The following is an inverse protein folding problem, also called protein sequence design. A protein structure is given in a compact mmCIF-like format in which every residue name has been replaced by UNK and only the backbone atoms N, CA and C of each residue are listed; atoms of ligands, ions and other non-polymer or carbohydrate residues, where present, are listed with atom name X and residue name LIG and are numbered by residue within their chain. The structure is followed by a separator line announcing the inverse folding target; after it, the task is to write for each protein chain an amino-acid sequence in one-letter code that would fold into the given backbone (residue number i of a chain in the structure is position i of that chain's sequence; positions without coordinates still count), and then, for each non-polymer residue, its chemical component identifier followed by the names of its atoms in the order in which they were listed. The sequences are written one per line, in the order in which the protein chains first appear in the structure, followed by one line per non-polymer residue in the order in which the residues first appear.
data_IF_281978362573
#
_entry.id   IF_281978362573
#
_cell.length_a   1.000
_cell.length_b   1.000
_cell.length_c   1.000
_cell.angle_alpha   90.00
_cell.angle_beta   90.00
_cell.angle_gamma   90.00
#
_symmetry.space_group_name_H-M   'P 1'
#
loop_
_entity.id
_entity.type
_entity.pdbx_description
1 polymer ?
#
# COMPACT_ATOMS: atom_id res chain seq x y z
N UNK A 1 -17.67 -40.20 34.32
CA UNK A 1 -18.65 -38.86 33.43
C UNK A 1 -17.39 -37.82 33.19
N UNK A 2 -17.03 -37.99 31.89
CA UNK A 2 -15.52 -37.05 31.67
C UNK A 2 -16.34 -35.62 31.02
N UNK A 3 -16.34 -34.69 31.18
CA UNK A 3 -16.62 -33.45 30.58
C UNK A 3 -15.38 -32.56 30.59
N UNK A 4 -14.53 -32.67 30.02
CA UNK A 4 -13.24 -32.13 29.56
C UNK A 4 -13.74 -30.59 28.97
N UNK A 5 -13.36 -29.42 28.40
CA UNK A 5 -13.35 -28.45 27.88
C UNK A 5 -13.15 -28.69 26.28
N UNK A 6 -14.25 -28.93 25.68
CA UNK A 6 -14.50 -29.28 24.31
C UNK A 6 -13.72 -28.09 23.59
N UNK A 7 -12.13 -28.01 23.03
CA UNK A 7 -11.88 -27.11 22.34
C UNK A 7 -12.60 -27.00 21.26
N UNK A 8 -13.56 -25.94 21.08
CA UNK A 8 -14.42 -25.56 19.72
C UNK A 8 -13.01 -25.72 18.64
N UNK A 9 -13.41 -26.54 17.88
CA UNK A 9 -12.87 -26.65 16.34
C UNK A 9 -12.57 -25.20 16.20
N UNK A 10 -11.46 -24.96 16.06
CA UNK A 10 -10.91 -24.32 14.98
C UNK A 10 -11.41 -24.14 13.92
N UNK A 11 -12.55 -23.42 13.36
CA UNK A 11 -12.76 -23.63 12.25
C UNK A 11 -12.07 -23.01 11.03
N UNK A 12 -12.59 -23.87 9.75
CA UNK A 12 -11.61 -23.27 8.52
C UNK A 12 -11.91 -22.05 8.28
N UNK A 13 -12.75 -20.91 9.23
CA UNK A 13 -13.43 -19.59 8.65
C UNK A 13 -12.74 -18.57 8.03
N UNK A 14 -12.55 -18.77 6.84
CA UNK A 14 -11.99 -17.59 5.81
C UNK A 14 -12.65 -16.23 6.41
N UNK A 15 -13.59 -16.01 6.73
CA UNK A 15 -14.44 -14.89 7.13
C UNK A 15 -12.94 -13.98 7.60
N UNK A 16 -12.58 -14.13 8.46
CA UNK A 16 -11.57 -13.13 9.34
C UNK A 16 -10.24 -12.98 8.46
N UNK A 17 -9.55 -13.35 8.13
CA UNK A 17 -8.71 -13.38 6.67
C UNK A 17 -9.06 -12.25 5.55
N UNK A 18 -10.12 -12.96 5.32
CA UNK A 18 -10.97 -12.17 4.11
C UNK A 18 -10.93 -10.62 4.59
N UNK A 19 -11.91 -10.52 5.89
CA UNK A 19 -12.23 -9.18 6.39
C UNK A 19 -10.64 -8.79 6.55
N UNK A 20 -9.83 -8.58 7.01
CA UNK A 20 -8.65 -8.26 7.73
C UNK A 20 -8.05 -7.90 6.45
N UNK A 21 -7.96 -8.52 5.25
CA UNK A 21 -7.23 -8.05 3.81
C UNK A 21 -8.15 -7.21 3.14
N UNK A 22 -9.77 -7.18 3.60
CA UNK A 22 -10.80 -6.25 2.44
C UNK A 22 -10.02 -4.76 3.14
N UNK A 23 -10.20 -5.35 4.75
CA UNK A 23 -10.26 -3.57 5.85
C UNK A 23 -8.34 -3.24 5.46
N UNK A 24 -7.46 -3.66 5.66
CA UNK A 24 -5.93 -3.43 4.81
C UNK A 24 -5.74 -2.88 3.81
N UNK A 25 -6.70 -2.77 2.66
CA UNK A 25 -6.23 -2.48 1.38
C UNK A 25 -7.42 -1.40 1.27
N UNK A 26 -8.46 -1.23 1.95
CA UNK A 26 -9.22 -0.02 1.68
C UNK A 26 -8.68 1.05 2.68
N UNK A 27 -8.28 1.10 4.01
CA UNK A 27 -7.30 1.36 4.74
C UNK A 27 -5.95 1.80 3.53
N UNK A 28 -5.68 1.27 3.44
CA UNK A 28 -4.33 1.49 2.64
C UNK A 28 -4.61 2.32 1.34
N UNK A 29 -5.32 2.17 0.66
CA UNK A 29 -5.88 2.76 -0.68
C UNK A 29 -6.36 4.17 -0.48
N UNK A 30 -6.96 4.41 0.66
CA UNK A 30 -7.72 5.59 1.17
C UNK A 30 -6.54 6.49 1.58
N UNK A 31 -5.88 6.01 2.16
CA UNK A 31 -4.85 6.70 3.15
C UNK A 31 -4.13 7.59 2.12
N UNK A 32 -3.59 6.74 1.01
CA UNK A 32 -2.19 6.98 0.43
C UNK A 32 -2.71 7.24 -1.06
N UNK A 33 -3.71 6.92 -1.84
CA UNK A 33 -3.65 7.59 -3.03
C UNK A 33 -4.22 8.95 -3.33
N UNK A 34 -4.32 9.41 -2.66
CA UNK A 34 -4.33 10.73 -2.75
C UNK A 34 -2.98 11.81 -3.14
N UNK A 35 -2.06 11.44 -1.86
CA UNK A 35 -0.61 11.49 -1.80
C UNK A 35 0.18 11.06 -3.43
N UNK A 36 -0.25 10.05 -4.05
CA UNK A 36 0.29 9.07 -5.50
C UNK A 36 -0.07 10.35 -5.91
N UNK A 37 -1.51 10.59 -6.45
CA UNK A 37 -1.63 11.48 -7.30
C UNK A 37 -1.23 12.63 -7.53
N UNK A 38 -0.81 13.42 -6.24
CA UNK A 38 -0.63 14.80 -6.18
C UNK A 38 1.20 14.40 -6.32
N UNK A 39 1.83 13.31 -5.59
CA UNK A 39 3.44 13.25 -6.34
C UNK A 39 3.20 12.94 -7.74
N UNK A 40 2.73 11.93 -8.45
CA UNK A 40 2.50 11.74 -9.93
C UNK A 40 2.27 13.20 -10.79
N UNK A 41 1.30 13.51 -10.53
CA UNK A 41 0.74 15.21 -10.71
C UNK A 41 1.79 16.08 -10.92
N UNK A 42 2.67 16.28 -9.20
CA UNK A 42 3.97 17.21 -9.15
C UNK A 42 5.32 16.69 -9.93
N UNK A 43 5.30 15.70 -10.10
CA UNK A 43 6.20 15.14 -11.27
C UNK A 43 5.94 15.21 -12.39
N UNK A 44 4.87 15.92 -12.81
CA UNK A 44 4.70 16.10 -14.16
C UNK A 44 3.89 15.02 -15.21
N UNK A 45 3.07 14.57 -14.24
CA UNK A 45 1.83 14.14 -15.00
C UNK A 45 0.66 14.57 -15.53
N UNK A 46 0.25 14.55 -16.30
CA UNK A 46 -1.32 14.81 -16.63
C UNK A 46 -2.31 13.58 -15.72
N UNK A 47 -3.53 14.15 -15.76
CA UNK A 47 -4.18 13.22 -14.80
C UNK A 47 -4.55 11.80 -15.54
N UNK A 48 -4.46 11.82 -16.85
CA UNK A 48 -4.54 10.12 -17.62
C UNK A 48 -3.34 9.75 -17.55
N UNK A 49 -2.01 10.49 -17.16
CA UNK A 49 -0.74 9.43 -16.80
C UNK A 49 -0.70 8.76 -15.34
N UNK A 50 -1.45 9.91 -14.51
CA UNK A 50 -1.44 9.33 -13.14
C UNK A 50 -2.23 8.35 -12.86
N UNK A 51 -3.80 8.05 -13.50
CA UNK A 51 -4.43 7.48 -13.30
C UNK A 51 -3.90 5.42 -13.64
N UNK A 52 -3.27 5.94 -15.45
CA UNK A 52 -2.10 5.14 -16.11
C UNK A 52 -1.42 4.02 -14.79
N UNK A 53 -0.39 4.96 -14.19
CA UNK A 53 0.35 4.61 -13.01
C UNK A 53 -0.30 3.90 -12.31
N UNK A 54 -1.36 4.46 -11.67
CA UNK A 54 -1.80 4.30 -10.49
C UNK A 54 -3.07 2.81 -10.89
N UNK A 55 -3.26 2.48 -11.92
CA UNK A 55 -3.81 0.87 -12.15
C UNK A 55 -2.60 0.37 -12.71
N UNK A 56 -1.75 0.56 -12.93
CA UNK A 56 -0.19 -0.37 -13.23
C UNK A 56 0.08 -0.92 -12.22
N UNK A 57 0.48 0.19 -11.19
CA UNK A 57 0.84 -0.27 -9.89
C UNK A 57 -0.43 -1.39 -8.87
N UNK A 58 -1.65 -0.70 -9.06
CA UNK A 58 -2.25 -1.42 -8.65
C UNK A 58 -2.69 -3.35 -9.25
N UNK A 59 -1.78 -3.76 -10.63
CA UNK A 59 -2.10 -4.51 -10.85
C UNK A 59 -1.34 -5.29 -10.74
N UNK A 60 0.10 -4.51 -10.57
CA UNK A 60 1.66 -4.95 -10.27
C UNK A 60 1.50 -5.33 -8.72
N UNK A 61 0.87 -4.91 -7.70
CA UNK A 61 0.18 -5.00 -6.55
C UNK A 61 -0.32 -6.57 -6.11
N UNK A 62 -1.61 -6.29 -7.35
CA UNK A 62 -2.35 -7.54 -6.83
C UNK A 62 -1.57 -8.58 -7.82
N UNK A 63 -0.73 -8.71 -9.01
CA UNK A 63 0.47 -10.19 -9.23
C UNK A 63 0.73 -10.38 -8.48
N UNK A 64 1.68 -9.26 -8.17
CA UNK A 64 2.92 -10.01 -6.76
C UNK A 64 2.55 -10.58 -5.63
N UNK A 65 1.58 -9.94 -5.13
CA UNK A 65 1.48 -10.17 -3.41
C UNK A 65 0.19 -11.41 -3.78
N UNK A 66 -0.90 -11.64 -4.52
CA UNK A 66 -1.26 -12.92 -5.02
C UNK A 66 0.14 -13.44 -5.11
N UNK A 67 0.74 -13.94 -6.03
CA UNK A 67 1.74 -14.50 -6.37
C UNK A 67 2.60 -15.15 -5.31
N UNK A 68 3.20 -14.32 -4.31
CA UNK A 68 4.06 -14.20 -3.18
C UNK A 68 3.40 -15.04 -2.38
N UNK A 69 2.25 -14.49 -1.65
CA UNK A 69 1.74 -15.30 -0.98
C UNK A 69 1.02 -16.72 -0.86
N UNK A 70 0.66 -16.80 -2.06
CA UNK A 70 0.48 -18.20 -2.38
C UNK A 70 1.43 -18.83 -2.42
N UNK A 71 2.72 -18.91 -3.20
CA UNK A 71 3.72 -19.45 -3.27
C UNK A 71 4.55 -19.64 -2.06
N UNK A 72 4.69 -18.57 -1.52
CA UNK A 72 5.18 -18.83 0.16
C UNK A 72 4.33 -19.12 1.12
N UNK A 73 3.23 -19.26 1.23
CA UNK A 73 2.00 -19.04 2.20
C UNK A 73 2.50 -18.43 3.66
N UNK A 74 2.63 -17.06 2.92
CA UNK A 74 2.92 -16.29 4.38
C UNK A 74 1.98 -15.06 3.15
N UNK A 75 2.18 -14.31 4.54
CA UNK A 75 1.39 -12.70 4.50
C UNK A 75 2.14 -11.83 3.58
N UNK A 76 2.66 -12.15 2.41
CA UNK A 76 3.19 -10.85 1.93
C UNK A 76 2.50 -9.86 1.14
N UNK A 77 2.39 -8.69 1.84
CA UNK A 77 1.57 -7.82 1.28
C UNK A 77 2.67 -6.74 0.49
N UNK A 78 2.11 -6.68 -1.01
CA UNK A 78 2.81 -5.27 -1.77
C UNK A 78 1.98 -4.13 -1.81
N UNK A 79 2.59 -3.13 -2.17
CA UNK A 79 2.17 -1.84 -2.47
C UNK A 79 3.23 -0.85 -3.00
N UNK A 80 2.58 0.40 -3.19
CA UNK A 80 3.49 1.08 -3.63
C UNK A 80 4.14 1.85 -2.50
N UNK A 81 5.30 2.53 -2.70
CA UNK A 81 6.10 3.41 -1.98
C UNK A 81 5.16 4.83 -1.58
N UNK A 82 4.72 4.63 -0.48
CA UNK A 82 4.04 6.30 0.28
C UNK A 82 4.84 7.42 0.37
N UNK A 83 5.93 7.05 0.96
CA UNK A 83 6.89 8.53 1.19
C UNK A 83 7.65 8.78 0.27
N UNK A 84 7.65 7.24 -1.12
CA UNK A 84 8.21 8.19 -2.55
C UNK A 84 7.15 8.92 -3.16
N UNK A 85 5.88 8.59 -3.02
CA UNK A 85 4.97 9.62 -3.83
C UNK A 85 5.03 11.15 -2.75
N UNK A 86 5.08 10.76 -1.67
CA UNK A 86 5.13 12.42 -0.86
C UNK A 86 6.35 13.03 -1.11
N UNK A 87 7.42 12.35 -1.29
CA UNK A 87 8.75 12.73 -1.99
C UNK A 87 8.62 13.44 -3.39
N UNK A 88 7.66 13.21 -4.24
CA UNK A 88 7.25 13.31 -5.63
C UNK A 88 6.36 14.40 -5.20
N UNK A 89 5.46 14.97 -4.30
CA UNK A 89 5.00 16.05 -4.23
C UNK A 89 6.31 17.40 -4.18
N UNK A 90 7.20 17.33 -4.21
CA UNK A 90 8.32 18.25 -3.49
C UNK A 90 9.60 18.59 -4.49
N UNK A 91 9.57 17.29 -5.33
CA UNK A 91 10.71 16.82 -6.36
C UNK A 91 10.50 18.33 -7.57
N UNK A 92 8.95 18.87 -7.79
CA UNK A 92 8.72 19.33 -8.74
C UNK A 92 8.87 18.78 -10.26
N UNK A 93 8.19 19.10 -11.45
CA UNK A 93 8.45 18.50 -12.49
C UNK A 93 9.72 19.11 -13.57
N UNK A 94 10.84 17.98 -13.83
CA UNK A 94 11.94 18.07 -14.60
C UNK A 94 12.10 19.04 -15.89
N UNK A 95 12.68 19.36 -16.33
CA UNK A 95 13.55 20.03 -17.44
C UNK A 95 12.73 19.02 -18.52
N UNK A 96 13.08 17.78 -18.69
CA UNK A 96 12.90 16.90 -19.10
C UNK A 96 11.06 16.11 -19.37
N UNK A 97 10.74 17.32 -18.45
CA UNK A 97 9.23 16.65 -18.43
C UNK A 97 8.83 15.40 -17.55
N UNK A 98 7.52 14.80 -17.81
CA UNK A 98 7.15 13.40 -17.14
C UNK A 98 8.04 12.39 -17.92
N UNK A 99 8.71 11.85 -19.12
CA UNK A 99 9.74 11.35 -19.07
C UNK A 99 10.98 11.16 -18.75
N UNK A 100 11.17 12.08 -18.27
CA UNK A 100 12.13 12.20 -17.38
C UNK A 100 12.33 11.89 -15.59
N UNK A 101 10.87 12.31 -15.66
CA UNK A 101 10.03 11.38 -14.24
C UNK A 101 10.44 9.97 -14.34
N UNK A 102 9.69 9.62 -15.49
CA UNK A 102 9.55 8.09 -16.04
C UNK A 102 10.81 7.11 -16.11
N UNK A 103 12.33 8.29 -16.44
CA UNK A 103 13.67 7.50 -16.17
C UNK A 103 14.15 7.46 -14.73
N UNK A 104 13.22 8.02 -14.20
CA UNK A 104 14.18 7.93 -12.82
C UNK A 104 13.17 6.87 -12.36
N UNK A 105 12.21 6.88 -12.18
CA UNK A 105 11.55 5.62 -11.86
C UNK A 105 11.57 4.22 -12.16
N UNK A 106 12.26 4.25 -13.51
CA UNK A 106 13.09 3.18 -14.12
C UNK A 106 14.40 2.73 -13.04
N UNK A 107 15.16 3.94 -12.94
CA UNK A 107 16.70 3.73 -12.57
C UNK A 107 15.84 3.17 -11.31
N UNK A 108 15.44 4.11 -10.30
CA UNK A 108 14.93 3.57 -8.92
C UNK A 108 14.69 1.92 -8.79
N UNK A 109 13.73 1.37 -9.80
CA UNK A 109 13.59 0.00 -9.88
C UNK A 109 15.08 -1.05 -10.29
N UNK A 110 15.19 -0.39 -11.29
CA UNK A 110 16.96 -0.81 -11.22
C UNK A 110 17.67 -0.93 -10.13
N UNK A 111 17.57 -0.51 -9.22
CA UNK A 111 18.67 -0.39 -8.17
C UNK A 111 17.93 -1.01 -6.82
N UNK A 112 16.51 -1.36 -7.33
CA UNK A 112 15.72 -2.40 -5.83
C UNK A 112 15.62 -3.64 -6.69
N UNK A 113 16.09 -3.92 -7.94
CA UNK A 113 16.46 -4.85 -8.70
C UNK A 113 17.61 -5.81 -8.09
N UNK A 114 19.00 -4.87 -8.46
CA UNK A 114 20.33 -4.48 -8.17
C UNK A 114 20.46 -5.10 -6.28
N UNK A 115 19.70 -4.68 -5.48
CA UNK A 115 19.78 -4.52 -4.47
C UNK A 115 19.12 -6.30 -4.06
N UNK A 116 18.02 -6.66 -4.73
CA UNK A 116 17.54 -8.03 -4.55
C UNK A 116 18.52 -9.26 -5.11
N UNK A 117 19.43 -8.64 -6.01
CA UNK A 117 20.66 -10.08 -6.15
C UNK A 117 21.87 -9.34 -5.23
N UNK A 118 21.68 -8.36 -4.43
CA UNK A 118 23.17 -8.42 -3.78
C UNK A 118 22.96 -8.99 -2.62
N UNK A 119 22.90 -10.13 -2.64
CA UNK A 119 23.15 -11.11 -1.32
C UNK A 119 23.92 -10.28 0.16
N UNK A 120 25.10 -9.51 0.13
CA UNK A 120 25.36 -9.08 1.60
C UNK A 120 23.87 -7.79 1.91
N UNK A 121 23.57 -7.12 1.37
CA UNK A 121 22.78 -6.35 1.17
C UNK A 121 21.06 -7.06 1.89
N UNK A 122 20.56 -8.42 1.03
CA UNK A 122 19.68 -9.24 1.87
C UNK A 122 19.85 -9.51 3.22
N UNK A 123 21.03 -10.56 3.62
CA UNK A 123 21.64 -10.16 4.60
C UNK A 123 21.26 -9.34 5.63
N UNK A 124 22.13 -8.13 5.92
CA UNK A 124 21.82 -7.36 6.65
C UNK A 124 20.06 -6.61 6.91
N UNK A 125 19.52 -6.95 5.80
CA UNK A 125 18.57 -6.16 5.96
C UNK A 125 16.96 -7.40 7.14
N UNK A 126 17.88 -8.59 6.79
CA UNK A 126 17.64 -9.82 7.36
C UNK A 126 17.16 -10.31 8.59
N UNK A 127 18.75 -8.93 9.03
CA UNK A 127 19.61 -9.16 10.64
C UNK A 127 18.81 -8.30 11.33
N UNK A 128 17.42 -7.47 11.11
CA UNK A 128 17.04 -6.57 11.81
C UNK A 128 16.77 -7.15 12.85
N UNK A 129 16.76 -6.90 13.94
CA UNK A 129 16.65 -6.82 15.44
C UNK A 129 15.27 -6.97 15.77
N UNK A 130 14.79 -7.68 16.43
CA UNK A 130 13.32 -7.63 16.37
C UNK A 130 13.00 -6.54 17.62
N UNK A 131 13.24 -6.08 18.38
CA UNK A 131 13.71 -4.17 18.96
C UNK A 131 13.09 -3.50 17.81
N UNK A 132 14.00 -3.57 16.79
CA UNK A 132 13.99 -2.50 16.07
C UNK A 132 12.47 -2.60 15.26
N UNK A 133 12.06 -3.53 14.99
CA UNK A 133 10.64 -4.38 13.76
C UNK A 133 9.91 -3.69 14.68
N UNK A 134 9.60 -4.11 15.89
CA UNK A 134 8.90 -4.24 17.19
C UNK A 134 8.60 -2.11 17.25
N UNK A 135 9.78 -1.50 17.30
CA UNK A 135 10.01 0.23 17.22
C UNK A 135 9.21 0.34 15.90
N UNK A 136 9.48 -0.27 14.60
CA UNK A 136 9.27 0.49 13.42
C UNK A 136 7.45 0.48 13.39
N UNK A 137 6.83 -1.48 13.84
CA UNK A 137 5.43 -1.16 13.46
C UNK A 137 4.80 -0.65 14.65
N UNK A 138 5.61 0.06 15.96
CA UNK A 138 5.13 1.20 16.83
C UNK A 138 4.79 2.46 15.93
N UNK A 139 5.87 2.86 15.09
CA UNK A 139 6.00 4.17 14.43
C UNK A 139 4.98 4.10 13.40
N UNK A 140 4.43 3.11 12.84
CA UNK A 140 3.39 3.26 11.62
C UNK A 140 1.95 2.77 12.14
N UNK A 141 1.89 2.29 13.86
CA UNK A 141 0.65 2.32 14.09
C UNK A 141 -0.10 4.07 14.51
N UNK A 142 0.93 4.35 15.31
CA UNK A 142 1.30 5.48 15.88
C UNK A 142 0.77 6.70 14.43
N UNK A 143 1.13 6.29 13.42
CA UNK A 143 0.60 7.19 12.37
C UNK A 143 -0.60 6.98 11.59
N UNK A 144 -0.77 5.90 11.65
CA UNK A 144 -2.25 5.69 11.70
C UNK A 144 -3.32 5.92 13.25
N UNK A 145 -3.01 5.53 14.20
CA UNK A 145 -3.68 6.72 15.43
C UNK A 145 -3.94 8.37 15.03
N UNK A 146 -2.58 8.72 14.36
CA UNK A 146 -3.10 9.98 14.39
C UNK A 146 -3.58 10.69 13.12
N UNK A 147 -3.93 9.68 12.43
CA UNK A 147 -4.99 10.12 11.13
C UNK A 147 -6.01 10.91 11.38
N UNK A 148 -6.40 10.23 12.47
CA UNK A 148 -7.91 11.03 12.15
C UNK A 148 -8.39 12.45 12.92
N UNK A 149 -7.08 12.53 14.05
CA UNK A 149 -7.01 14.03 14.03
C UNK A 149 -6.22 14.58 13.67
N UNK A 150 -5.07 14.60 12.70
CA UNK A 150 -4.77 15.42 11.48
C UNK A 150 -5.81 15.40 10.85
N UNK A 151 -7.07 14.72 10.45
CA UNK A 151 -8.34 14.94 9.20
C UNK A 151 -9.44 16.28 9.86
N UNK A 152 -9.21 15.99 11.41
CA UNK A 152 -10.30 16.99 12.03
C UNK A 152 -9.52 18.28 11.98
N UNK A 153 -7.76 18.75 12.06
CA UNK A 153 -7.50 19.68 11.88
C UNK A 153 -7.44 20.44 10.37
N UNK A 154 -7.81 19.70 9.43
CA UNK A 154 -7.30 19.91 8.11
C UNK A 154 -9.06 20.20 7.83
N UNK A 155 -9.86 19.31 8.15
CA UNK A 155 -11.64 19.30 7.62
C UNK A 155 -12.64 18.80 8.40
N UNK A 156 -12.61 20.03 9.70
CA UNK A 156 -13.32 19.45 11.13
C UNK A 156 -15.00 19.45 10.76
N UNK A 157 -15.60 19.79 9.73
CA UNK A 157 -16.96 19.79 9.59
C UNK A 157 -17.55 18.67 8.55
N UNK A 158 -16.31 17.60 8.21
CA UNK A 158 -16.21 16.30 7.66
C UNK A 158 -15.58 15.19 8.26
N UNK A 159 -14.90 15.78 9.14
CA UNK A 159 -14.46 14.04 9.94
C UNK A 159 -14.74 14.20 11.69
N UNK A 160 -15.30 14.99 11.93
CA UNK A 160 -15.57 15.08 13.51
C UNK A 160 -17.07 13.94 13.17
N UNK A 161 -18.21 14.37 12.40
CA UNK A 161 -19.30 13.63 12.54
C UNK A 161 -18.78 11.75 12.34
N UNK A 162 -17.74 11.64 11.41
CA UNK A 162 -16.94 10.14 11.49
C UNK A 162 -16.77 9.67 12.65
N UNK A 163 -15.82 10.52 13.33
CA UNK A 163 -15.34 10.32 14.77
C UNK A 163 -16.54 10.38 15.88
N UNK A 164 -17.11 11.32 16.07
CA UNK A 164 -18.30 11.19 16.90
C UNK A 164 -19.22 9.94 16.77
N UNK A 165 -20.02 9.83 15.43
CA UNK A 165 -20.58 8.35 15.19
C UNK A 165 -20.00 6.70 15.74
N UNK A 166 -18.54 7.11 15.50
CA UNK A 166 -17.65 5.97 15.90
C UNK A 166 -17.41 5.84 17.40
N UNK A 167 -17.28 7.32 17.35
CA UNK A 167 -17.00 6.86 19.37
C UNK A 167 -18.58 6.65 19.93
N UNK A 168 -19.76 6.70 19.71
CA UNK A 168 -20.73 6.49 20.16
C UNK A 168 -21.28 5.12 19.48
N UNK A 169 -20.79 4.57 18.65
CA UNK A 169 -20.77 3.39 18.63
C UNK A 169 -20.20 2.69 18.75
N UNK A 170 -19.05 2.98 19.35
CA UNK A 170 -18.15 2.07 20.60
C UNK A 170 -18.55 1.65 21.52
N UNK A 171 -19.41 2.55 21.97
CA UNK A 171 -20.31 2.77 23.69
C UNK A 171 -21.29 1.40 23.39
N UNK A 172 -22.21 1.97 22.67
CA UNK A 172 -23.86 1.21 22.13
C UNK A 172 -23.43 -0.06 21.22
N UNK A 173 -22.19 -0.40 20.09
CA UNK A 173 -22.59 -1.31 18.64
C UNK A 173 -21.34 -1.54 18.82
N UNK A 174 -20.46 -2.02 19.24
CA UNK A 174 -18.95 -2.04 19.73
C UNK A 174 -18.38 -2.52 17.95
N UNK A 175 -18.90 -3.64 18.44
CA UNK A 175 -18.60 -4.47 16.86
C UNK A 175 -18.96 -3.95 15.30
N UNK A 176 -19.74 -3.24 15.15
CA UNK A 176 -20.55 -2.33 14.58
C UNK A 176 -19.79 -0.73 14.33
N UNK A 177 -19.26 -0.31 15.32
CA UNK A 177 -18.36 1.12 15.27
C UNK A 177 -18.03 1.36 13.68
N UNK A 178 -16.69 0.51 13.65
CA UNK A 178 -16.16 0.45 12.49
C UNK A 178 -16.89 0.85 11.17
N UNK A 179 -17.80 -0.37 10.86
CA UNK A 179 -18.53 0.01 9.74
C UNK A 179 -19.43 0.61 9.59
N UNK A 180 -20.24 1.14 11.06
CA UNK A 180 -21.17 2.67 10.65
C UNK A 180 -20.26 3.62 10.21
N UNK A 181 -18.92 3.73 11.15
CA UNK A 181 -18.41 4.96 10.85
C UNK A 181 -17.80 4.85 9.19
N UNK A 182 -17.28 3.80 8.56
CA UNK A 182 -17.02 3.65 6.72
C UNK A 182 -18.27 4.23 6.18
N UNK A 183 -20.06 4.03 6.59
CA UNK A 183 -20.62 4.41 5.83
C UNK A 183 -21.34 5.44 6.00
N UNK A 184 -20.87 6.59 7.42
CA UNK A 184 -20.86 7.95 7.53
C UNK A 184 -20.02 8.61 6.53
N UNK A 185 -18.83 8.00 6.77
CA UNK A 185 -17.63 8.53 5.43
C UNK A 185 -18.01 8.53 4.43
N UNK A 186 -18.77 7.31 3.29
CA UNK A 186 -19.25 7.24 2.32
C UNK A 186 -20.27 8.14 1.98
N UNK A 187 -21.34 8.63 2.63
CA UNK A 187 -22.49 9.59 2.76
C UNK A 187 -21.65 10.91 2.75
N UNK A 188 -21.12 11.49 3.65
CA UNK A 188 -20.39 12.71 3.41
C UNK A 188 -19.66 12.84 2.37
N UNK A 189 -18.72 11.95 1.47
CA UNK A 189 -17.81 11.81 0.31
C UNK A 189 -18.97 12.31 -0.70
N UNK A 190 -19.96 11.63 -0.60
CA UNK A 190 -20.92 11.48 -1.89
C UNK A 190 -21.94 13.14 -1.94
N UNK A 191 -21.59 13.72 -0.80
CA UNK A 191 -23.00 14.66 -0.64
C UNK A 191 -21.63 15.90 -0.68
N UNK A 192 -20.40 15.61 -0.26
CA UNK A 192 -19.60 17.05 -0.20
C UNK A 192 -19.05 17.47 -1.67
N UNK A 193 -18.50 16.02 -2.31
CA UNK A 193 -18.07 15.83 -3.56
C UNK A 193 -18.96 15.78 -4.62
N UNK A 194 -18.88 16.78 -5.46
CA UNK A 194 -19.49 16.73 -6.79
C UNK A 194 -18.36 16.18 -7.89
N UNK A 195 -19.21 15.01 -8.11
CA UNK A 195 -18.36 14.22 -9.18
C UNK A 195 -19.07 15.07 -10.70
N UNK A 196 -17.88 15.48 -11.60
CA UNK A 196 -18.05 15.71 -13.21
C UNK A 196 -18.67 14.96 -13.46
N UNK A 197 -19.91 15.21 -14.45
CA UNK A 197 -20.54 14.36 -15.76
C UNK A 197 -19.35 13.71 -16.08
N UNK A 198 -18.65 14.09 -16.66
CA UNK A 198 -16.92 13.62 -17.33
C UNK A 198 -16.73 12.52 -16.50
N UNK A 199 -16.10 12.96 -15.66
CA UNK A 199 -16.01 11.89 -14.38
C UNK A 199 -16.76 10.37 -14.85
N UNK A 200 -18.24 10.39 -13.97
CA UNK A 200 -19.13 9.29 -14.45
C UNK A 200 -19.12 8.80 -16.13
N UNK A 201 -18.48 9.55 -17.00
CA UNK A 201 -18.74 9.29 -18.38
C UNK A 201 -17.12 8.50 -18.61
N UNK A 202 -16.11 8.75 -17.46
CA UNK A 202 -14.84 7.88 -17.75
C UNK A 202 -15.32 6.72 -17.81
N UNK A 203 -14.53 6.38 -18.60
CA UNK A 203 -13.99 4.83 -19.29
C UNK A 203 -13.04 4.02 -18.51
N UNK A 204 -13.03 2.89 -17.98
CA UNK A 204 -12.02 2.10 -17.29
C UNK A 204 -10.53 2.48 -18.15
N UNK A 205 -9.66 2.29 -16.55
CA UNK A 205 -8.33 3.59 -17.02
C UNK A 205 -7.83 2.71 -18.04
N UNK A 206 -7.22 3.35 -18.78
CA UNK A 206 -6.37 2.71 -20.00
C UNK A 206 -4.62 3.04 -19.10
N UNK A 207 -4.08 2.11 -19.96
CA UNK A 207 -2.85 1.74 -19.76
C UNK A 207 -2.32 3.02 -21.41
N UNK A 208 -1.16 3.99 -20.38
CA UNK A 208 -0.75 4.80 -21.26
C UNK A 208 0.69 4.47 -21.57
N UNK A 209 1.00 4.21 -22.13
CA UNK A 209 2.93 4.26 -22.50
C UNK A 209 3.57 5.28 -22.77
N UNK A 210 4.57 5.75 -21.74
CA UNK A 210 5.50 6.77 -21.62
C UNK A 210 6.61 6.43 -21.55
N UNK A 211 7.33 6.50 -22.51
CA UNK A 211 8.74 6.25 -22.98
C UNK A 211 9.77 6.98 -22.51
N UNK A 212 10.76 6.38 -21.79
CA UNK A 212 11.23 7.56 -20.63
C UNK A 212 11.87 8.21 -21.58
N UNK A 213 12.56 9.67 -20.96
CA UNK A 213 14.16 10.45 -21.41
C UNK A 213 15.03 10.79 -20.68
N UNK A 214 16.09 9.77 -21.03
CA UNK A 214 17.04 9.56 -20.31
C UNK A 214 17.91 11.20 -19.62
N UNK A 215 17.59 11.65 -18.25
CA UNK A 215 18.09 12.85 -17.94
C UNK A 215 18.66 12.35 -16.65
N UNK A 216 20.02 12.86 -17.05
CA UNK A 216 20.79 12.38 -15.34
C UNK A 216 20.62 13.26 -14.05
N UNK A 217 19.88 14.28 -14.10
CA UNK A 217 19.73 15.26 -13.33
C UNK A 217 18.39 14.96 -12.59
N UNK A 218 17.73 13.84 -13.01
CA UNK A 218 16.11 13.88 -12.65
C UNK A 218 16.81 12.14 -12.23
N UNK A 219 17.38 11.52 -12.94
CA UNK A 219 18.17 10.12 -12.03
C UNK A 219 18.58 10.24 -10.95
N UNK A 220 19.12 11.14 -9.78
CA UNK A 220 19.89 11.76 -9.70
C UNK A 220 19.11 12.23 -8.39
N UNK A 221 18.02 13.39 -9.04
CA UNK A 221 17.38 14.15 -8.27
C UNK A 221 16.39 13.39 -7.53
N UNK A 222 15.42 12.30 -8.14
CA UNK A 222 14.51 11.71 -7.87
C UNK A 222 14.38 10.18 -7.91
N UNK A 223 15.26 10.19 -8.87
CA UNK A 223 15.22 8.36 -8.68
C UNK A 223 16.25 7.22 -7.58
N UNK A 224 17.32 8.05 -7.38
CA UNK A 224 17.81 8.14 -5.73
C UNK A 224 17.49 8.22 -4.42
N UNK A 225 16.95 9.25 -4.46
CA UNK A 225 15.89 9.29 -3.33
C UNK A 225 15.04 8.68 -2.85
N UNK A 226 13.71 8.33 -4.55
CA UNK A 226 12.81 7.29 -4.51
C UNK A 226 13.20 6.06 -4.04
N UNK A 227 14.73 5.37 -4.63
CA UNK A 227 15.28 4.43 -3.98
C UNK A 227 15.41 4.41 -2.71
N UNK A 228 16.24 4.83 -2.17
CA UNK A 228 16.21 5.01 -0.84
C UNK A 228 15.01 4.82 0.15
N UNK A 229 14.17 6.20 -0.27
CA UNK A 229 13.28 6.28 0.81
C UNK A 229 12.01 5.09 0.66
N UNK A 230 11.87 4.28 -0.52
CA UNK A 230 11.60 3.05 -0.78
C UNK A 230 12.13 1.89 0.07
N UNK A 231 13.27 1.71 -0.32
CA UNK A 231 14.24 0.96 0.44
C UNK A 231 13.98 0.79 2.41
N UNK A 232 14.29 2.07 2.70
CA UNK A 232 14.29 2.68 4.00
C UNK A 232 13.03 2.20 4.95
N UNK A 233 11.80 3.09 4.02
CA UNK A 233 10.52 3.02 4.96
C UNK A 233 9.70 1.84 4.62
N UNK A 234 9.85 1.74 3.17
CA UNK A 234 8.79 0.59 2.97
C UNK A 234 9.22 -1.17 3.43
N UNK A 235 10.21 -1.23 2.39
CA UNK A 235 10.90 -2.80 2.26
C UNK A 235 11.52 -3.23 3.62
N UNK A 236 12.07 -2.65 4.30
CA UNK A 236 12.59 -2.83 5.71
C UNK A 236 11.38 -2.67 6.24
N UNK A 237 10.88 -2.30 6.48
CA UNK A 237 9.68 -2.14 7.33
C UNK A 237 8.74 -3.14 7.40
N UNK A 238 8.41 -3.34 5.59
CA UNK A 238 7.33 -4.64 5.52
C UNK A 238 7.57 -5.89 6.33
N UNK A 239 9.07 -6.03 5.68
CA UNK A 239 10.06 -7.10 6.24
C UNK A 239 10.07 -7.12 7.99
N UNK A 240 10.06 -6.16 8.66
CA UNK A 240 10.48 -6.20 9.88
C UNK A 240 9.18 -6.58 10.50
N UNK A 241 7.40 -5.78 10.25
CA UNK A 241 6.28 -6.84 10.44
C UNK A 241 6.28 -7.76 10.47
N UNK A 242 6.73 -8.59 8.70
CA UNK A 242 6.56 -10.05 8.81
C UNK A 242 7.19 -10.73 9.95
N UNK A 243 8.60 -10.04 10.04
CA UNK A 243 9.53 -10.58 10.93
C UNK A 243 9.03 -10.55 12.31
N UNK A 244 8.37 -9.44 12.80
CA UNK A 244 7.70 -9.43 14.12
C UNK A 244 6.50 -10.33 14.17
N UNK A 245 6.20 -10.84 13.09
CA UNK A 245 4.69 -11.95 13.46
C UNK A 245 5.66 -13.17 13.13
N UNK A 246 6.24 -13.56 13.01
CA UNK A 246 6.71 -14.69 13.07
C UNK A 246 7.10 -15.46 11.36
N UNK A 247 7.09 -14.67 10.21
CA UNK A 247 7.46 -14.97 9.03
C UNK A 247 9.14 -14.80 8.72
N UNK A 248 9.38 -15.34 8.17
CA UNK A 248 10.49 -15.55 7.17
C UNK A 248 11.06 -15.47 5.72
N UNK A 249 10.52 -14.33 4.95
CA UNK A 249 10.26 -14.61 3.90
C UNK A 249 11.96 -14.15 3.36
N UNK A 250 11.43 -14.50 1.66
CA UNK A 250 13.06 -14.66 0.94
C UNK A 250 12.84 -13.58 0.30
N UNK A 251 13.92 -12.43 1.39
CA UNK A 251 13.81 -11.05 0.93
C UNK A 251 14.36 -10.61 -1.02
N UNK A 252 15.74 -11.62 -1.20
CA UNK A 252 16.22 -10.71 -1.85
C UNK A 252 15.20 -11.52 -3.51
N UNK A 253 14.80 -12.53 -3.86
CA UNK A 253 13.54 -12.93 -4.68
C UNK A 253 12.26 -11.69 -4.31
N UNK A 254 11.94 -11.19 -3.24
CA UNK A 254 11.28 -10.43 -3.20
C UNK A 254 11.44 -9.05 -4.11
N UNK A 255 12.28 -8.55 -3.39
CA UNK A 255 12.76 -7.34 -4.10
C UNK A 255 13.14 -7.10 -5.46
N UNK A 256 13.83 -8.39 -6.23
CA UNK A 256 14.13 -8.54 -7.37
C UNK A 256 12.60 -8.68 -8.28
N UNK A 257 11.71 -8.89 -7.83
CA UNK A 257 10.32 -9.37 -8.46
C UNK A 257 9.56 -7.79 -8.35
N UNK A 258 9.78 -7.25 -7.30
CA UNK A 258 8.72 -5.82 -7.20
C UNK A 258 9.74 -4.78 -7.93
N UNK A 259 11.32 -4.89 -8.06
CA UNK A 259 12.17 -3.92 -8.83
C UNK A 259 11.35 -3.59 -10.21
N UNK A 260 11.58 -5.63 -11.00
CA UNK A 260 11.33 -5.85 -11.84
C UNK A 260 9.39 -5.30 -12.26
N UNK A 261 8.86 -5.63 -11.59
CA UNK A 261 7.26 -5.10 -11.72
C UNK A 261 7.55 -3.65 -11.79
N UNK A 262 8.54 -2.62 -10.87
CA UNK A 262 8.54 -1.43 -10.78
C UNK A 262 8.81 -0.86 -12.22
N UNK A 263 10.28 -1.60 -12.86
CA UNK A 263 10.42 -1.13 -14.40
C UNK A 263 9.05 -1.05 -15.10
N UNK A 264 8.68 -2.18 -15.22
CA UNK A 264 7.25 -2.45 -15.93
C UNK A 264 6.05 -1.43 -16.22
N UNK A 265 5.91 -1.37 -14.71
CA UNK A 265 4.55 -0.04 -13.74
C UNK A 265 5.31 1.60 -14.51
N UNK A 266 6.84 1.64 -14.34
CA UNK A 266 7.48 2.71 -14.66
C UNK A 266 7.19 3.14 -15.69
N UNK A 267 6.99 2.39 -16.82
CA UNK A 267 6.79 2.50 -18.54
C UNK A 267 4.97 2.77 -18.60
N UNK A 268 4.34 2.48 -18.12
CA UNK A 268 2.93 3.14 -17.20
C UNK A 268 2.62 4.41 -16.83
N UNK A 269 3.57 4.43 -15.97
CA UNK A 269 3.60 6.14 -15.33
C UNK A 269 3.33 6.03 -13.88
N UNK A 270 3.72 4.64 -13.47
CA UNK A 270 3.71 3.87 -11.69
C UNK A 270 5.15 4.10 -11.31
N UNK A 271 5.32 4.99 -10.30
CA UNK A 271 6.72 4.85 -9.62
C UNK A 271 7.05 3.09 -8.85
N UNK A 272 7.66 2.95 -7.59
CA UNK A 272 7.97 1.79 -7.44
C UNK A 272 6.95 1.23 -6.46
N UNK A 273 6.66 -0.01 -6.85
CA UNK A 273 6.23 -1.27 -6.02
C UNK A 273 7.29 -1.75 -5.27
N UNK A 274 6.88 -2.42 -3.78
CA UNK A 274 7.69 -2.85 -2.50
C UNK A 274 7.22 -3.04 -1.46
N UNK A 275 7.23 -3.78 -0.94
CA UNK A 275 6.79 -4.68 0.44
C UNK A 275 5.79 -3.57 0.92
N UNK A 276 4.22 -3.95 1.48
CA UNK A 276 4.00 -2.61 1.80
C UNK A 276 4.29 -2.71 3.90
N UNK A 277 4.13 -1.80 4.59
CA UNK A 277 4.36 -1.81 5.72
C UNK A 277 2.98 -1.31 6.77
N UNK A 278 2.34 -0.49 6.44
CA UNK A 278 0.83 -0.74 7.29
C UNK A 278 -0.19 -1.90 6.58
N UNK A 279 -0.61 -2.28 5.59
CA UNK A 279 -0.73 -3.68 5.47
C UNK A 279 -0.91 -4.72 5.93
N UNK A 280 0.83 -5.33 5.75
CA UNK A 280 1.64 -5.96 6.11
C UNK A 280 1.03 -5.91 7.56
N UNK A 281 1.31 -4.85 8.81
CA UNK A 281 0.22 -4.93 10.07
C UNK A 281 -1.10 -5.79 10.07
N UNK A 282 -1.69 -5.15 9.04
CA UNK A 282 -2.79 -6.08 9.34
C UNK A 282 -2.83 -6.92 8.82
N UNK A 283 -2.89 -7.89 8.05
CA UNK A 283 -2.79 -8.68 7.53
C UNK A 283 -1.62 -9.95 7.95
N UNK A 284 -1.06 -9.89 8.36
CA UNK A 284 0.35 -10.51 9.35
C UNK A 284 -0.51 -10.73 10.64
N UNK A 285 -1.14 -9.86 11.05
CA UNK A 285 -1.19 -10.05 12.20
C UNK A 285 -2.42 -11.15 13.29
N UNK A 286 -2.75 -10.77 14.46
CA UNK A 286 -3.55 -12.09 14.85
C UNK A 286 -4.90 -11.73 14.35
N UNK A 287 -4.93 -10.64 14.12
CA UNK A 287 -6.79 -9.64 13.58
C UNK A 287 -7.29 -10.71 12.35
N UNK A 288 -6.09 -11.05 11.40
CA UNK A 288 -6.51 -11.58 10.67
C UNK A 288 -6.42 -13.34 10.36
N UNK A 289 -6.52 -13.62 12.00
CA UNK A 289 -6.44 -15.09 11.74
C UNK A 289 -5.93 -15.54 13.01
N UNK A 290 -6.76 -16.54 13.81
CA UNK A 290 -5.97 -17.07 15.15
C UNK A 290 -4.48 -18.34 14.47
N UNK A 291 -4.76 -18.75 13.52
CA UNK A 291 -3.99 -19.85 12.51
C UNK A 291 -2.47 -19.17 11.53
N UNK A 292 -1.91 -18.94 11.65
CA UNK A 292 -0.43 -17.99 11.51
C UNK A 292 -0.45 -18.39 9.70
N UNK A 293 -0.42 -20.09 9.47
CA UNK A 293 -0.12 -20.56 8.22
C UNK A 293 -1.65 -20.39 7.49
N UNK A 294 -2.36 -19.83 7.49
CA UNK A 294 -3.63 -19.37 7.34
C UNK A 294 -3.65 -17.39 6.68
N UNK A 295 -2.84 -16.70 7.31
CA UNK A 295 -2.64 -15.49 7.03
C UNK A 295 -2.99 -14.94 5.76
N UNK A 296 -1.96 -15.77 4.85
CA UNK A 296 -1.54 -15.75 3.55
C UNK A 296 -2.85 -15.05 2.76
N UNK A 297 -4.16 -15.69 3.21
CA UNK A 297 -5.27 -15.19 2.56
C UNK A 297 -5.93 -13.63 2.70
N UNK A 298 -5.16 -13.03 3.94
CA UNK A 298 -5.64 -12.00 3.81
C UNK A 298 -4.76 -10.87 3.29
N UNK A 299 -3.62 -11.19 3.27
CA UNK A 299 -2.59 -10.97 1.51
C UNK A 299 -3.29 -11.03 0.58
N UNK A 300 -3.88 -12.07 -0.11
CA UNK A 300 -4.79 -12.57 -1.21
C UNK A 300 -5.60 -11.66 -1.14
N UNK A 301 -7.02 -11.10 -0.24
CA UNK A 301 -8.09 -10.94 -0.39
C UNK A 301 -7.47 -9.22 -0.38
N UNK A 302 -6.45 -8.62 -0.05
CA UNK A 302 -5.81 -7.44 0.05
C UNK A 302 -5.58 -7.16 -1.38
N UNK A 303 -4.66 -7.47 -2.11
CA UNK A 303 -4.14 -7.83 -3.36
C UNK A 303 -5.37 -7.97 -4.61
N UNK A 304 -6.23 -8.53 -4.26
CA UNK A 304 -7.50 -8.63 -5.42
C UNK A 304 -8.23 -7.15 -4.78
N UNK A 305 -8.31 -6.90 -3.77
CA UNK A 305 -9.48 -5.67 -2.92
C UNK A 305 -8.38 -4.58 -4.11
N UNK A 306 -7.04 -4.80 -3.87
CA UNK A 306 -6.03 -3.48 -4.43
C UNK A 306 -6.27 -3.59 -5.91
N UNK A 307 -6.86 -4.28 -6.92
CA UNK A 307 -7.23 -4.61 -7.84
C UNK A 307 -8.73 -3.96 -8.13
N UNK A 308 -9.67 -4.55 -7.47
CA UNK A 308 -10.63 -3.52 -8.24
C UNK A 308 -11.16 -2.39 -7.81
N UNK A 309 -10.01 -1.46 -6.56
CA UNK A 309 -9.78 -0.31 -6.60
C UNK A 309 -9.39 0.57 -7.47
N UNK A 310 -8.15 -0.43 -8.16
CA UNK A 310 -7.77 -0.23 -9.54
C UNK A 310 -8.65 0.28 -10.29
N UNK A 311 -9.30 -0.56 -10.85
CA UNK A 311 -10.28 -0.05 -11.89
C UNK A 311 -10.92 1.33 -12.00
N UNK A 312 -10.62 1.59 -10.43
CA UNK A 312 -11.88 2.52 -9.59
C UNK A 312 -10.59 4.09 -10.24
N UNK A 313 -9.25 3.93 -10.93
CA UNK A 313 -8.25 4.90 -11.08
C UNK A 313 -8.56 5.67 -11.98
N UNK A 314 -9.33 5.63 -13.04
CA UNK A 314 -9.92 7.14 -13.87
C UNK A 314 -10.94 8.06 -13.00
N UNK A 315 -11.17 7.77 -11.49
CA UNK A 315 -11.91 8.35 -11.40
C UNK A 315 -10.95 9.72 -9.96
N UNK A 316 -9.86 8.83 -10.30
CA UNK A 316 -8.72 9.50 -9.30
C UNK A 316 -8.21 11.11 -9.84
#
# INVERSE_FOLDING_TARGET
MDDGPRIEAAGNSLVQPLSAGILASLVGFASSVPVLVAGLTAAGASPAEAASGLFAICLAVAVLGIGLSVRSRMPVTIAWSTPGAALLVSTGTPTGGYPATVAAFLAAAALIVVAGLWKPFGRAVAAIPMSLANAMLAGILLELCLAPLKAVEAMPLLALPIILVWAVAMRFLRRFAVPISVVVTAIIVVSATTIPPAALAASLPKPILVLPAFDLNAIIGIGLPLFLVTMASQNVTGLAVLNANGYRPAVGPIFTLTGLASIVTGLFGGHTVNLAAITAALCAGPEAGADPARRWIASVACSVTYLLLGFGAAFA
#
